data_IF_339231252382
#
_entry.id   IF_339231252382
#
_cell.length_a   1.000
_cell.length_b   1.000
_cell.length_c   1.000
_cell.angle_alpha   90.00
_cell.angle_beta   90.00
_cell.angle_gamma   90.00
#
_symmetry.space_group_name_H-M   'P 1'
#
loop_
_entity.id
_entity.type
_entity.pdbx_description
1 polymer ?
#
# COMPACT_ATOMS: atom_id res chain seq x y z
N UNK A 1 -6.52 40.10 3.60
CA UNK A 1 -7.05 39.61 3.63
C UNK A 1 -7.11 38.41 3.08
N UNK A 2 -7.17 38.13 3.44
CA UNK A 2 -7.37 37.33 3.28
C UNK A 2 -8.22 36.80 2.81
N UNK A 3 -8.83 36.68 1.93
CA UNK A 3 -9.42 36.04 1.02
C UNK A 3 -8.94 34.77 1.05
N UNK A 4 -8.43 34.00 1.28
CA UNK A 4 -7.99 33.04 1.39
C UNK A 4 -9.46 32.29 0.99
N UNK A 5 -10.17 32.54 2.04
CA UNK A 5 -11.03 32.07 2.34
C UNK A 5 -12.50 31.80 1.25
N UNK A 6 -12.00 32.92 0.44
CA UNK A 6 -13.07 32.28 -0.36
C UNK A 6 -13.19 31.76 -1.42
N UNK A 7 -11.92 32.12 -1.88
CA UNK A 7 -11.62 31.63 -3.60
C UNK A 7 -11.92 30.20 -3.25
N UNK A 8 -12.85 29.75 -2.56
CA UNK A 8 -12.22 28.93 -2.43
C UNK A 8 -12.65 27.80 -2.30
N UNK A 9 -14.07 28.04 -2.15
CA UNK A 9 -14.49 26.56 -1.80
C UNK A 9 -14.31 25.63 -3.07
N UNK A 10 -14.42 26.32 -4.41
CA UNK A 10 -14.30 25.59 -5.29
C UNK A 10 -12.98 25.13 -6.14
N UNK A 11 -12.25 26.03 -5.28
CA UNK A 11 -10.60 25.95 -5.44
C UNK A 11 -10.06 24.91 -4.91
N UNK A 12 -10.54 24.37 -3.50
CA UNK A 12 -10.39 23.80 -2.86
C UNK A 12 -11.10 21.86 -3.36
N UNK A 13 -12.34 22.29 -3.65
CA UNK A 13 -12.69 21.32 -3.77
C UNK A 13 -11.87 20.44 -5.02
N UNK A 14 -11.52 21.79 -5.94
CA UNK A 14 -10.98 20.63 -7.33
C UNK A 14 -9.61 20.63 -6.97
N UNK A 15 -8.91 21.03 -6.24
CA UNK A 15 -7.16 20.56 -5.95
C UNK A 15 -7.63 19.16 -4.73
N UNK A 16 -8.85 18.67 -4.22
CA UNK A 16 -9.09 17.88 -4.03
C UNK A 16 -9.34 16.77 -4.80
N UNK A 17 -10.14 17.45 -6.11
CA UNK A 17 -10.82 15.94 -6.64
C UNK A 17 -9.14 15.94 -7.64
N UNK A 18 -8.29 16.84 -8.00
CA UNK A 18 -6.95 16.14 -8.61
C UNK A 18 -6.36 15.37 -7.66
N UNK A 19 -6.06 15.66 -6.27
CA UNK A 19 -5.34 15.00 -5.43
C UNK A 19 -6.03 13.44 -5.73
N UNK A 20 -7.19 13.33 -5.43
CA UNK A 20 -7.64 12.07 -5.71
C UNK A 20 -7.34 10.69 -6.81
N UNK A 21 -7.59 12.07 -8.36
CA UNK A 21 -7.08 11.34 -9.26
C UNK A 21 -5.58 10.99 -9.01
N UNK A 22 -4.85 11.86 -8.78
CA UNK A 22 -3.31 11.66 -8.79
C UNK A 22 -3.00 10.05 -7.72
N UNK A 23 -3.86 10.11 -6.64
CA UNK A 23 -3.54 9.29 -6.11
C UNK A 23 -4.28 7.91 -6.67
N UNK A 24 -5.28 7.72 -7.05
CA UNK A 24 -5.57 6.42 -7.94
C UNK A 24 -4.64 6.40 -8.89
N UNK A 25 -4.08 6.96 -9.55
CA UNK A 25 -3.22 6.72 -10.90
C UNK A 25 -2.11 6.14 -10.22
N UNK A 26 -1.35 6.73 -9.24
CA UNK A 26 -0.43 6.12 -8.30
C UNK A 26 -0.45 4.97 -7.61
N UNK A 27 -1.64 4.55 -7.19
CA UNK A 27 -2.46 3.32 -6.85
C UNK A 27 -1.96 1.87 -7.65
N UNK A 28 -2.83 2.56 -8.75
CA UNK A 28 -2.82 1.58 -9.96
C UNK A 28 -1.66 1.06 -10.60
N UNK A 29 -0.86 1.97 -10.98
CA UNK A 29 0.92 1.80 -10.98
C UNK A 29 1.29 1.01 -9.86
N UNK A 30 0.89 1.00 -8.73
CA UNK A 30 1.69 0.45 -7.46
C UNK A 30 1.38 -1.34 -7.51
N UNK A 31 -0.23 -1.55 -8.04
CA UNK A 31 -0.55 -2.75 -7.98
C UNK A 31 -0.36 -3.43 -9.25
N UNK A 32 0.30 -2.65 -10.50
CA UNK A 32 1.05 -3.26 -10.99
C UNK A 32 2.38 -3.87 -11.04
N UNK A 33 2.69 -3.06 -10.36
CA UNK A 33 4.13 -3.44 -10.17
C UNK A 33 4.26 -4.57 -9.17
N UNK A 34 2.94 -4.66 -8.10
CA UNK A 34 2.57 -6.22 -7.27
C UNK A 34 2.57 -6.87 -8.74
N UNK A 35 1.44 -7.35 -9.76
CA UNK A 35 1.66 -7.99 -9.84
C UNK A 35 2.64 -8.38 -11.23
N UNK A 36 3.32 -7.57 -11.52
CA UNK A 36 4.60 -7.90 -11.83
C UNK A 36 5.50 -8.76 -11.44
N UNK A 37 5.67 -8.27 -10.11
CA UNK A 37 6.44 -9.25 -9.00
C UNK A 37 5.90 -10.69 -8.83
N UNK A 38 4.84 -10.47 -9.00
CA UNK A 38 4.03 -11.98 -8.50
C UNK A 38 3.74 -13.31 -9.56
N UNK A 39 3.81 -12.22 -10.94
CA UNK A 39 3.88 -13.43 -12.09
C UNK A 39 3.94 -14.59 -12.27
N UNK A 40 5.15 -14.85 -11.18
CA UNK A 40 5.45 -16.21 -11.21
C UNK A 40 5.08 -17.18 -9.91
N UNK A 41 5.39 -16.22 -8.97
CA UNK A 41 5.39 -17.18 -7.66
C UNK A 41 3.45 -17.22 -7.49
N UNK A 42 2.66 -15.93 -7.76
CA UNK A 42 1.29 -16.10 -7.35
C UNK A 42 1.58 -14.80 -5.98
N UNK A 43 2.75 -14.56 -5.42
CA UNK A 43 2.72 -13.69 -3.94
C UNK A 43 4.21 -13.32 -3.98
N UNK A 44 4.04 -12.42 -3.31
CA UNK A 44 5.81 -12.28 -2.90
C UNK A 44 5.93 -11.77 -1.24
N UNK A 45 6.61 -12.31 -0.64
CA UNK A 45 7.02 -11.60 0.75
C UNK A 45 6.30 -10.27 0.82
N UNK A 46 5.92 -10.11 2.17
CA UNK A 46 5.71 -8.59 2.61
C UNK A 46 7.04 -7.50 2.71
N UNK A 47 8.09 -8.13 3.26
CA UNK A 47 9.40 -6.98 3.11
C UNK A 47 9.77 -7.02 1.69
N UNK A 48 10.22 -8.21 1.01
CA UNK A 48 10.10 -8.21 -0.12
C UNK A 48 9.22 -7.00 -1.04
N UNK A 49 8.05 -6.87 -1.04
CA UNK A 49 7.46 -5.63 -2.10
C UNK A 49 7.57 -4.48 -1.14
N UNK A 50 7.21 -4.14 0.49
CA UNK A 50 7.88 -2.47 0.97
C UNK A 50 8.94 -2.09 0.64
N UNK A 51 10.06 -3.51 1.04
CA UNK A 51 11.41 -3.12 1.24
C UNK A 51 12.13 -2.25 0.20
N UNK A 52 13.24 -1.01 1.06
CA UNK A 52 13.31 0.25 -0.29
C UNK A 52 14.58 0.50 0.53
N UNK A 53 15.37 1.03 -0.56
CA UNK A 53 16.97 1.69 0.09
C UNK A 53 16.89 2.56 0.91
N UNK A 54 15.72 3.27 1.32
CA UNK A 54 15.75 4.11 2.75
C UNK A 54 14.27 3.43 3.57
N UNK A 55 14.46 4.26 5.21
CA UNK A 55 13.69 3.69 5.30
C UNK A 55 12.40 4.33 5.43
N UNK A 56 12.76 5.69 5.09
CA UNK A 56 11.40 6.39 4.67
C UNK A 56 10.39 5.75 3.31
N UNK A 57 11.51 5.77 2.16
CA UNK A 57 10.45 5.25 1.27
C UNK A 57 10.13 3.83 1.52
N UNK A 58 10.51 2.81 2.47
CA UNK A 58 10.07 1.65 2.97
C UNK A 58 8.61 1.61 3.69
N UNK A 59 8.61 3.05 4.38
CA UNK A 59 7.13 3.24 5.17
C UNK A 59 6.09 3.34 4.17
N UNK A 60 6.77 4.45 2.90
CA UNK A 60 5.54 4.71 1.74
C UNK A 60 5.41 3.42 0.79
N UNK A 61 6.11 2.84 1.02
CA UNK A 61 5.40 1.74 0.17
C UNK A 61 4.71 0.68 1.11
N UNK A 62 4.71 0.90 2.16
CA UNK A 62 3.83 0.11 3.28
C UNK A 62 2.85 1.00 3.25
N UNK A 63 2.63 1.95 3.48
CA UNK A 63 1.26 3.07 3.41
C UNK A 63 0.51 2.62 2.05
N UNK A 64 1.51 2.55 0.58
CA UNK A 64 0.36 2.20 -0.24
C UNK A 64 0.10 1.14 -0.37
N UNK A 65 0.99 -0.05 0.57
CA UNK A 65 0.76 -1.32 0.44
C UNK A 65 -0.91 -1.31 1.07
N UNK A 66 -0.99 -1.10 2.40
CA UNK A 66 -2.37 -1.03 3.07
C UNK A 66 -3.31 -0.39 2.20
N UNK A 67 -3.33 0.42 1.15
CA UNK A 67 -4.36 0.94 0.24
C UNK A 67 -4.40 -0.06 -0.51
N UNK A 68 -3.51 -1.05 -0.81
CA UNK A 68 -3.94 -2.17 -2.13
C UNK A 68 -5.13 -2.78 -1.37
N UNK A 69 -4.81 -3.26 0.16
CA UNK A 69 -5.61 -4.34 0.89
C UNK A 69 -6.80 -3.24 1.01
N UNK A 70 -7.11 -2.28 1.57
CA UNK A 70 -8.27 -2.27 1.91
C UNK A 70 -9.28 -1.81 0.48
N UNK A 71 -8.84 -1.33 -0.54
CA UNK A 71 -9.22 -1.21 -1.91
C UNK A 71 -9.37 -2.33 -2.44
N UNK A 72 -9.04 -3.37 -2.11
CA UNK A 72 -9.94 -4.63 -2.70
C UNK A 72 -8.72 -4.86 -3.66
N UNK A 73 -7.17 -4.60 -3.99
CA UNK A 73 -6.76 -5.04 -4.93
C UNK A 73 -5.48 -6.14 -4.68
N UNK A 74 -5.13 -6.15 -3.46
CA UNK A 74 -4.07 -6.99 -2.89
C UNK A 74 -4.67 -7.70 -1.55
N UNK A 75 -4.13 -8.88 -0.95
CA UNK A 75 -4.85 -9.41 -0.30
C UNK A 75 -3.40 -9.75 0.90
N UNK A 76 -3.44 -10.14 1.76
CA UNK A 76 -2.47 -10.71 3.23
C UNK A 76 -2.48 -11.58 3.27
N UNK A 77 -1.51 -12.43 2.92
CA UNK A 77 -1.85 -14.20 3.75
C UNK A 77 -0.32 -14.09 4.60
N UNK A 78 -0.72 -14.42 5.93
CA UNK A 78 -0.01 -14.73 7.29
C UNK A 78 0.05 -16.21 7.24
N UNK A 79 1.14 -16.42 7.14
CA UNK A 79 1.68 -18.08 7.72
C UNK A 79 2.37 -17.97 9.09
N UNK A 80 1.53 -17.87 10.18
CA UNK A 80 1.64 -18.06 11.58
C UNK A 80 2.79 -18.63 11.82
N UNK A 81 3.06 -19.68 11.60
CA UNK A 81 3.77 -21.15 11.65
C UNK A 81 5.53 -20.92 11.14
N UNK A 82 5.59 -20.09 10.28
CA UNK A 82 6.54 -19.43 9.82
C UNK A 82 6.70 -18.40 10.24
N UNK A 83 6.14 -17.65 10.34
CA UNK A 83 6.17 -15.83 11.12
C UNK A 83 6.53 -15.10 9.98
N UNK A 84 5.88 -15.63 8.39
CA UNK A 84 5.94 -14.71 7.60
C UNK A 84 5.02 -14.24 6.75
N UNK A 85 4.79 -13.58 6.18
CA UNK A 85 3.73 -12.70 5.64
C UNK A 85 4.15 -12.21 4.08
N UNK A 86 2.59 -12.76 3.30
CA UNK A 86 2.65 -12.72 1.73
C UNK A 86 1.94 -11.78 1.29
N UNK A 87 1.73 -10.76 0.45
CA UNK A 87 1.10 -9.99 -0.31
C UNK A 87 0.81 -10.99 -1.76
N UNK A 88 -0.26 -10.77 -1.88
CA UNK A 88 -0.86 -11.54 -3.44
C UNK A 88 -1.90 -10.33 -4.05
N UNK A 89 -1.35 -10.13 -5.18
CA UNK A 89 -2.98 -9.18 -6.08
C UNK A 89 -3.69 -10.09 -6.43
N UNK A 90 -4.95 -8.97 -6.47
CA UNK A 90 -6.08 -9.67 -7.39
C UNK A 90 -6.01 -9.44 -8.84
N UNK A 91 -6.83 -10.27 -9.58
CA UNK A 91 -6.56 -9.66 -10.77
C UNK A 91 -7.24 -9.08 -11.23
N UNK A 92 -8.41 -8.80 -10.85
CA UNK A 92 -9.57 -7.27 -10.20
C UNK A 92 -9.24 -7.23 -9.12
N UNK A 93 -10.17 -5.83 -9.13
CA UNK A 93 -10.26 -5.21 -7.75
C UNK A 93 -11.54 -5.75 -7.42
N UNK A 94 -11.35 -6.08 -6.14
CA UNK A 94 -13.13 -7.17 -5.35
C UNK A 94 -12.88 -5.82 -4.80
N UNK A 95 -14.56 -6.12 -5.20
CA UNK A 95 -15.80 -4.91 -4.38
C UNK A 95 -15.85 -6.01 -3.05
N UNK A 96 -15.61 -4.39 -2.03
CA UNK A 96 -16.27 -5.42 -0.40
C UNK A 96 -18.06 -4.88 -0.30
N UNK A 97 -18.43 -4.56 -0.82
CA UNK A 97 -19.63 -3.68 -1.05
C UNK A 97 -20.72 -4.74 -0.02
N UNK A 98 -20.84 -4.29 1.20
CA UNK A 98 -21.58 -4.98 1.74
C UNK A 98 -21.23 -5.74 2.75
N UNK A 99 -19.60 -5.68 2.65
CA UNK A 99 -18.93 -6.06 3.83
C UNK A 99 -18.66 -5.52 4.42
N UNK A 100 -17.84 -5.45 5.68
CA UNK A 100 -17.25 -4.25 5.76
C UNK A 100 -15.91 -4.76 6.34
N UNK A 101 -15.35 -4.66 5.71
CA UNK A 101 -13.98 -5.05 5.52
C UNK A 101 -13.09 -4.22 5.93
N UNK A 102 -13.24 -4.01 7.17
CA UNK A 102 -12.36 -2.43 7.73
C UNK A 102 -10.99 -3.52 8.10
N UNK A 103 -10.23 -3.55 6.99
CA UNK A 103 -9.13 -3.87 7.63
C UNK A 103 -7.91 -2.79 7.28
N UNK A 104 -8.39 -2.26 8.20
CA UNK A 104 -6.94 -1.48 8.17
C UNK A 104 -5.74 -2.40 8.54
N UNK A 105 -4.99 -2.79 8.42
CA UNK A 105 -3.61 -3.64 9.24
C UNK A 105 -2.83 -2.91 9.19
N UNK A 106 -2.39 -1.96 10.40
CA UNK A 106 -1.66 -1.59 10.45
C UNK A 106 -0.36 -2.63 10.41
N UNK A 107 0.61 -2.88 9.80
CA UNK A 107 1.37 -3.31 9.46
C UNK A 107 2.42 -2.76 9.89
N UNK A 108 2.96 -3.01 11.29
CA UNK A 108 3.67 -2.33 11.87
C UNK A 108 5.80 -2.26 10.72
N UNK A 109 6.14 -1.26 10.72
CA UNK A 109 7.32 -1.35 10.02
C UNK A 109 8.43 -0.69 11.04
N UNK A 110 9.29 -1.63 11.90
CA UNK A 110 10.05 -0.36 12.39
C UNK A 110 11.50 -0.27 11.55
N UNK A 111 11.98 0.29 12.08
CA UNK A 111 13.70 0.82 11.45
C UNK A 111 14.27 -0.36 11.67
N UNK A 112 14.43 -1.20 12.80
CA UNK A 112 15.24 -2.01 13.27
C UNK A 112 14.57 -3.47 12.26
N UNK A 113 13.57 -3.62 12.08
CA UNK A 113 13.09 -4.79 10.81
C UNK A 113 13.39 -4.04 9.77
N UNK A 114 13.58 -3.02 9.05
CA UNK A 114 13.76 -2.74 7.59
C UNK A 114 14.96 -3.19 7.85
N UNK A 115 16.28 -2.93 8.91
CA UNK A 115 17.68 -2.94 9.13
C UNK A 115 17.93 -4.34 8.97
N UNK A 116 17.20 -5.10 9.80
CA UNK A 116 17.55 -6.54 9.51
C UNK A 116 17.11 -6.86 7.69
N UNK A 117 16.07 -6.83 7.25
CA UNK A 117 16.04 -6.76 5.97
C UNK A 117 16.58 -6.53 5.06
N UNK A 118 17.48 -5.09 5.50
CA UNK A 118 18.56 -4.62 4.29
C UNK A 118 19.68 -5.34 4.18
N UNK A 119 20.01 -5.69 5.48
CA UNK A 119 21.07 -6.72 5.73
C UNK A 119 21.04 -8.45 5.18
N UNK A 120 20.19 -8.17 4.57
CA UNK A 120 19.08 -10.10 4.49
C UNK A 120 19.42 -10.98 5.58
N UNK A 121 19.01 -10.42 6.94
CA UNK A 121 18.47 -11.64 7.72
C UNK A 121 17.23 -11.58 7.81
N UNK A 122 16.60 -12.62 7.91
CA UNK A 122 15.57 -12.61 7.66
C UNK A 122 15.02 -13.72 8.88
N UNK A 123 14.16 -12.98 9.88
CA UNK A 123 13.97 -13.62 11.10
C UNK A 123 13.04 -15.00 11.31
#
# INVERSE_FOLDING_TARGET
EIETGTATREELLKQRILAEKAFSIELEAFWEELKQKTEREGKIRYWDFVGADTYEETINRAYMTSFLVTYGYATLEVHRLEEEMFIKPYEKPVSFLGKKQLISIPVSVSVDEWAKWKRGEQS
#
